data_IF_231643431419
#
_entry.id   IF_231643431419
#
_cell.length_a   1.000
_cell.length_b   1.000
_cell.length_c   1.000
_cell.angle_alpha   90.00
_cell.angle_beta   90.00
_cell.angle_gamma   90.00
#
_symmetry.space_group_name_H-M   'P 1'
#
loop_
_entity.id
_entity.type
_entity.pdbx_description
1 polymer ?
#
# COMPACT_ATOMS: atom_id res chain seq x y z
N UNK A 1 15.57 33.74 -9.24
CA UNK A 1 14.28 32.87 -8.12
C UNK A 1 13.24 33.60 -8.58
N UNK A 2 13.16 34.94 -8.03
CA UNK A 2 11.87 35.70 -7.83
C UNK A 2 11.23 35.34 -8.89
N UNK A 3 12.09 35.87 -10.06
CA UNK A 3 11.17 36.15 -11.45
C UNK A 3 10.26 34.84 -12.15
N UNK A 4 10.91 33.30 -11.89
CA UNK A 4 10.35 32.59 -12.06
C UNK A 4 9.22 32.23 -11.12
N UNK A 5 8.86 32.65 -10.57
CA UNK A 5 8.12 32.56 -9.29
C UNK A 5 6.46 33.89 -9.96
N UNK A 6 6.77 34.36 -11.24
CA UNK A 6 5.95 35.04 -11.53
C UNK A 6 5.41 34.36 -12.86
N UNK A 7 6.05 33.68 -13.46
CA UNK A 7 5.62 33.40 -14.59
C UNK A 7 4.82 32.17 -15.02
N UNK A 8 4.64 31.34 -13.68
CA UNK A 8 3.90 30.00 -13.63
C UNK A 8 4.32 28.79 -14.88
N UNK A 9 5.78 28.47 -14.95
CA UNK A 9 5.92 27.74 -16.19
C UNK A 9 7.11 26.95 -15.24
N UNK A 10 7.35 27.03 -13.75
CA UNK A 10 8.26 26.11 -13.26
C UNK A 10 7.91 25.27 -13.37
N UNK A 11 9.05 23.91 -13.76
CA UNK A 11 8.54 21.87 -13.19
C UNK A 11 9.13 22.18 -12.11
N UNK A 12 9.25 22.75 -11.38
CA UNK A 12 9.65 22.41 -9.97
C UNK A 12 8.89 23.27 -8.78
N UNK A 13 8.36 24.12 -9.23
CA UNK A 13 7.17 24.77 -8.24
C UNK A 13 5.98 24.85 -8.96
N UNK A 14 5.40 24.18 -8.40
CA UNK A 14 3.54 24.24 -8.64
C UNK A 14 3.00 25.51 -7.36
N UNK A 15 2.23 26.28 -8.21
CA UNK A 15 1.03 26.65 -7.00
C UNK A 15 0.22 25.75 -6.12
N UNK A 16 0.46 25.70 -5.00
CA UNK A 16 -0.73 25.03 -3.88
C UNK A 16 -2.08 25.70 -4.39
N UNK A 17 -3.07 24.97 -5.04
CA UNK A 17 -4.50 25.10 -4.47
C UNK A 17 -4.43 24.86 -3.24
N UNK A 18 -5.81 25.70 -3.17
CA UNK A 18 -6.02 25.84 -1.40
C UNK A 18 -7.09 24.62 -1.18
N UNK A 19 -7.64 23.89 -2.53
CA UNK A 19 -8.68 22.42 -2.39
C UNK A 19 -8.43 21.74 -1.61
N UNK A 20 -8.21 21.74 -0.26
CA UNK A 20 -7.83 21.18 1.04
C UNK A 20 -9.85 20.18 0.44
N UNK A 21 -9.30 18.68 -0.08
CA UNK A 21 -10.06 17.82 -0.39
C UNK A 21 -10.75 17.64 1.35
N UNK A 22 -12.08 17.88 1.80
CA UNK A 22 -12.82 17.40 2.75
C UNK A 22 -12.84 16.02 2.38
N UNK A 23 -12.07 15.33 3.06
CA UNK A 23 -12.33 13.63 2.70
C UNK A 23 -13.21 12.98 3.49
N UNK A 24 -14.30 13.61 4.08
CA UNK A 24 -15.98 13.24 4.48
C UNK A 24 -16.72 13.88 4.21
N UNK A 25 -17.78 13.69 2.77
CA UNK A 25 -18.68 14.05 2.44
C UNK A 25 -19.76 12.94 3.06
N UNK A 26 -20.70 13.19 3.75
CA UNK A 26 -21.55 12.99 4.22
C UNK A 26 -22.26 12.10 3.05
N UNK A 27 -22.72 10.79 2.81
CA UNK A 27 -23.25 10.39 1.44
C UNK A 27 -24.45 10.37 1.91
N UNK A 28 -25.87 11.24 0.82
CA UNK A 28 -26.34 11.41 1.06
C UNK A 28 -27.59 10.79 -0.38
N UNK A 29 -28.02 9.70 -0.20
CA UNK A 29 -28.78 9.07 -1.11
C UNK A 29 -29.61 9.94 -2.16
N UNK A 30 -29.71 10.31 -2.83
CA UNK A 30 -31.04 10.39 -3.97
C UNK A 30 -30.41 10.48 -5.84
N UNK A 31 -31.06 9.60 -5.94
CA UNK A 31 -30.71 9.20 -7.92
C UNK A 31 -32.16 10.18 -8.39
N UNK A 32 -31.37 10.38 -9.21
CA UNK A 32 -32.18 10.42 -11.21
C UNK A 32 -31.65 9.90 -12.25
N UNK A 33 -32.51 8.83 -12.46
CA UNK A 33 -32.92 8.15 -13.69
C UNK A 33 -32.74 8.64 -15.15
N UNK A 34 -31.64 8.65 -15.49
CA UNK A 34 -32.19 8.26 -17.21
C UNK A 34 -30.76 8.53 -18.32
N UNK A 35 -31.08 7.58 -19.46
CA UNK A 35 -30.11 7.47 -20.55
C UNK A 35 -29.01 6.88 -20.32
N UNK A 36 -28.83 5.40 -20.75
CA UNK A 36 -28.52 3.98 -21.61
C UNK A 36 -28.92 4.52 -22.98
N UNK A 37 -26.77 4.61 -23.57
CA UNK A 37 -26.94 3.94 -24.76
C UNK A 37 -25.18 3.63 -25.12
N UNK A 38 -24.93 2.78 -25.06
CA UNK A 38 -24.41 1.38 -25.89
C UNK A 38 -22.84 2.30 -26.38
N UNK A 39 -22.08 1.60 -27.05
CA UNK A 39 -21.04 0.06 -26.25
C UNK A 39 -19.69 0.21 -27.02
N UNK A 40 -18.76 -0.55 -26.20
CA UNK A 40 -17.69 -1.36 -26.89
C UNK A 40 -16.04 -0.58 -25.75
N UNK A 41 -15.98 -1.33 -24.48
CA UNK A 41 -14.68 -2.35 -24.39
C UNK A 41 -15.21 -3.03 -23.03
N UNK A 42 -15.60 -4.24 -23.08
CA UNK A 42 -16.13 -5.28 -21.48
C UNK A 42 -14.59 -4.52 -20.46
N UNK A 43 -14.77 -3.62 -19.08
CA UNK A 43 -14.53 -3.77 -18.07
C UNK A 43 -14.27 -5.13 -17.47
N UNK A 44 -13.24 -5.88 -16.58
CA UNK A 44 -13.59 -6.83 -15.49
C UNK A 44 -15.00 -6.54 -14.57
N UNK A 45 -15.72 -7.33 -15.04
CA UNK A 45 -17.23 -7.35 -14.03
C UNK A 45 -16.61 -8.20 -12.77
N UNK A 46 -16.13 -6.99 -11.53
CA UNK A 46 -16.63 -7.27 -10.97
C UNK A 46 -18.04 -7.66 -9.97
N UNK A 47 -18.73 -8.95 -8.91
CA UNK A 47 -19.98 -8.78 -8.77
C UNK A 47 -20.36 -7.74 -8.34
N UNK A 48 -21.65 -7.27 -9.32
CA UNK A 48 -22.93 -6.18 -8.70
C UNK A 48 -23.74 -7.01 -8.09
N UNK A 49 -23.27 -6.79 -6.49
CA UNK A 49 -24.87 -6.99 -5.72
C UNK A 49 -25.19 -5.72 -5.49
N UNK A 50 -26.71 -5.55 -5.73
CA UNK A 50 -27.57 -4.65 -5.17
C UNK A 50 -27.03 -4.77 -4.14
N UNK A 51 -26.70 -3.38 -2.87
CA UNK A 51 -27.20 -3.40 -1.25
C UNK A 51 -28.73 -3.16 -0.76
N UNK A 52 -28.88 -4.64 -1.12
CA UNK A 52 -30.03 -5.56 -0.20
C UNK A 52 -29.29 -5.89 0.94
N UNK A 53 -29.28 -5.18 1.98
CA UNK A 53 -28.66 -6.00 3.40
C UNK A 53 -29.43 -7.14 3.57
N UNK A 54 -29.22 -8.31 2.78
CA UNK A 54 -29.54 -9.63 3.32
C UNK A 54 -28.48 -10.11 3.74
N UNK A 55 -28.61 -10.36 5.47
CA UNK A 55 -28.15 -10.65 6.33
C UNK A 55 -27.56 -12.17 6.46
N UNK A 56 -26.95 -12.47 5.16
CA UNK A 56 -26.52 -14.28 5.16
C UNK A 56 -25.24 -14.07 4.22
N UNK A 57 -24.24 -13.80 5.10
CA UNK A 57 -22.74 -14.05 4.68
C UNK A 57 -22.57 -15.42 5.85
N UNK A 58 -22.96 -16.30 4.68
CA UNK A 58 -22.73 -17.96 5.31
C UNK A 58 -21.42 -18.11 5.23
N UNK A 59 -20.88 -18.13 6.68
CA UNK A 59 -19.87 -18.63 6.83
C UNK A 59 -20.13 -20.59 7.50
N UNK A 60 -19.80 -21.14 6.69
CA UNK A 60 -19.83 -22.99 6.67
C UNK A 60 -19.48 -23.16 7.59
N UNK A 61 -19.21 -22.30 8.64
CA UNK A 61 -19.03 -22.52 10.12
C UNK A 61 -20.71 -23.92 11.04
N UNK A 62 -21.11 -23.01 10.90
CA UNK A 62 -22.75 -22.98 11.80
C UNK A 62 -22.88 -24.44 11.41
N UNK A 63 -23.07 -24.98 9.85
CA UNK A 63 -23.16 -26.31 10.02
C UNK A 63 -22.66 -27.26 9.88
N UNK A 64 -21.60 -27.15 10.93
CA UNK A 64 -20.66 -28.11 11.54
C UNK A 64 -20.11 -27.97 12.50
N UNK A 65 -20.52 -27.47 12.97
CA UNK A 65 -20.25 -27.50 14.78
C UNK A 65 -21.81 -27.86 15.24
N UNK A 66 -21.41 -29.29 15.86
CA UNK A 66 -22.57 -29.91 17.08
C UNK A 66 -22.57 -29.11 18.36
N UNK A 67 -23.80 -28.30 19.07
CA UNK A 67 -23.73 -27.69 19.93
C UNK A 67 -24.68 -26.55 19.51
N UNK A 68 -26.05 -26.50 20.56
CA UNK A 68 -27.03 -25.53 20.50
C UNK A 68 -26.52 -24.18 20.69
N UNK A 69 -24.65 -23.68 20.79
CA UNK A 69 -23.89 -22.38 21.21
C UNK A 69 -23.15 -22.30 19.97
N UNK A 70 -23.70 -21.35 19.01
CA UNK A 70 -22.66 -21.54 18.30
C UNK A 70 -22.00 -20.13 18.19
N UNK A 71 -20.62 -19.28 18.52
CA UNK A 71 -20.14 -18.16 18.66
C UNK A 71 -20.44 -17.74 17.31
N UNK A 72 -20.96 -15.80 17.63
CA UNK A 72 -21.42 -15.35 16.32
C UNK A 72 -19.66 -14.58 15.69
N UNK A 73 -18.97 -15.29 14.92
CA UNK A 73 -17.77 -14.73 14.58
C UNK A 73 -18.26 -13.27 13.69
N UNK A 74 -19.37 -13.09 12.90
CA UNK A 74 -19.66 -11.83 11.81
C UNK A 74 -19.90 -10.66 13.13
N UNK A 75 -20.91 -11.33 13.78
CA UNK A 75 -21.09 -10.21 14.99
C UNK A 75 -19.93 -9.58 15.68
N UNK A 76 -18.99 -10.55 16.33
CA UNK A 76 -18.29 -9.93 16.84
C UNK A 76 -17.10 -9.24 15.71
N UNK A 77 -16.87 -9.60 14.99
CA UNK A 77 -15.86 -8.60 13.79
C UNK A 77 -16.49 -7.21 13.15
N UNK A 78 -17.96 -7.38 13.28
CA UNK A 78 -18.58 -6.34 12.50
C UNK A 78 -18.51 -5.02 13.85
N UNK A 79 -18.92 -5.41 15.05
CA UNK A 79 -18.80 -5.02 16.42
C UNK A 79 -17.59 -4.33 16.36
N UNK A 80 -16.35 -4.81 16.47
CA UNK A 80 -14.62 -4.37 16.01
C UNK A 80 -14.39 -3.52 15.37
N UNK A 81 -15.06 -3.52 13.91
CA UNK A 81 -14.82 -2.68 13.00
C UNK A 81 -15.45 -1.53 13.26
N UNK A 82 -16.80 -1.63 13.85
CA UNK A 82 -17.39 0.02 14.55
C UNK A 82 -16.79 0.42 15.42
N UNK A 83 -16.16 -0.16 16.53
CA UNK A 83 -15.41 0.19 17.63
C UNK A 83 -14.47 1.37 16.63
N UNK A 84 -13.93 0.81 15.52
CA UNK A 84 -12.59 1.57 15.01
C UNK A 84 -13.21 2.31 14.07
N UNK A 85 -14.20 2.42 13.66
CA UNK A 85 -14.98 3.66 12.74
C UNK A 85 -15.49 4.62 13.94
N UNK A 86 -16.26 4.35 15.13
CA UNK A 86 -16.77 5.34 15.79
C UNK A 86 -15.50 6.19 16.39
N UNK A 87 -14.32 5.46 16.83
CA UNK A 87 -12.76 6.03 17.57
C UNK A 87 -12.06 7.51 16.20
N UNK A 88 -12.62 6.69 15.23
CA UNK A 88 -11.88 7.57 13.99
C UNK A 88 -10.70 7.17 13.60
N UNK A 89 -10.20 5.75 14.17
CA UNK A 89 -8.77 5.30 13.70
C UNK A 89 -8.94 4.52 12.81
N UNK A 90 -10.22 3.91 12.59
CA UNK A 90 -10.48 3.27 10.95
C UNK A 90 -9.67 3.94 9.72
N UNK A 91 -8.85 2.84 9.12
CA UNK A 91 -7.89 3.24 8.16
C UNK A 91 -8.56 3.04 6.92
N UNK A 92 -8.87 4.08 6.08
CA UNK A 92 -8.83 4.14 4.90
C UNK A 92 -7.88 4.74 3.72
N UNK A 93 -7.12 3.27 3.30
CA UNK A 93 -5.73 3.57 2.37
C UNK A 93 -5.93 4.39 1.30
N UNK A 94 -5.23 5.36 1.05
CA UNK A 94 -4.91 6.34 -0.05
C UNK A 94 -3.98 5.54 -1.22
N UNK A 95 -4.55 5.16 -2.33
CA UNK A 95 -3.90 4.12 -3.39
C UNK A 95 -2.70 5.17 -4.18
N UNK A 96 -1.78 5.03 -4.09
CA UNK A 96 -0.70 5.77 -4.56
C UNK A 96 0.33 4.79 -5.51
N UNK A 97 0.52 5.39 -6.95
CA UNK A 97 1.64 4.36 -7.39
C UNK A 97 2.95 6.03 -7.47
N UNK A 98 4.27 5.41 -6.96
CA UNK A 98 4.82 6.54 -7.11
C UNK A 98 5.83 6.45 -8.08
N UNK A 99 6.13 7.58 -8.96
CA UNK A 99 6.91 7.77 -10.63
C UNK A 99 8.41 7.54 -10.08
N UNK A 100 9.11 7.12 -10.32
CA UNK A 100 10.61 6.77 -10.76
C UNK A 100 11.03 7.78 -11.31
N UNK A 101 10.76 8.58 -12.72
CA UNK A 101 11.28 9.45 -13.62
C UNK A 101 10.71 10.77 -12.91
N UNK A 102 9.82 10.82 -12.22
CA UNK A 102 9.34 12.32 -11.32
C UNK A 102 9.15 12.17 -9.84
N UNK A 103 10.25 11.76 -9.26
CA UNK A 103 9.90 11.88 -7.80
C UNK A 103 10.19 13.63 -7.23
N UNK A 104 9.23 13.32 -6.25
CA UNK A 104 8.30 13.08 -5.73
C UNK A 104 7.32 12.82 -5.77
N UNK A 105 6.60 12.98 -7.13
CA UNK A 105 5.26 12.94 -7.73
C UNK A 105 4.95 11.12 -8.00
N UNK A 106 3.43 10.68 -7.72
CA UNK A 106 2.93 9.62 -7.56
C UNK A 106 1.37 9.87 -8.80
N UNK A 107 0.86 8.80 -9.11
CA UNK A 107 -0.59 8.60 -9.33
C UNK A 107 -1.36 8.46 -8.51
N UNK A 108 -2.35 9.65 -8.27
CA UNK A 108 -3.43 8.74 -7.10
C UNK A 108 -4.43 7.98 -7.73
N UNK A 109 -5.23 7.18 -7.29
CA UNK A 109 -6.72 6.82 -7.21
C UNK A 109 -7.45 6.95 -6.88
N UNK A 110 -8.75 7.61 -7.04
CA UNK A 110 -9.85 7.69 -6.12
C UNK A 110 -10.75 6.54 -6.41
N UNK A 111 -11.70 6.17 -5.74
CA UNK A 111 -13.00 5.32 -5.84
C UNK A 111 -13.61 5.83 -6.60
N UNK A 112 -13.95 7.04 -6.46
CA UNK A 112 -14.97 8.05 -7.35
C UNK A 112 -14.87 8.23 -8.98
N UNK A 113 -13.47 8.03 -8.88
CA UNK A 113 -13.13 8.43 -10.66
C UNK A 113 -12.12 7.14 -11.66
N UNK A 114 -12.57 6.77 -12.23
CA UNK A 114 -11.81 5.86 -12.84
C UNK A 114 -10.23 6.57 -13.66
N UNK A 115 -10.19 7.72 -13.75
CA UNK A 115 -8.87 8.60 -13.82
C UNK A 115 -8.03 8.47 -12.46
N UNK A 116 -7.08 8.42 -13.49
CA UNK A 116 -5.78 8.68 -12.08
C UNK A 116 -5.30 10.72 -12.38
N UNK A 117 -4.97 11.12 -11.06
CA UNK A 117 -4.46 12.42 -11.14
C UNK A 117 -2.96 12.17 -10.45
N UNK A 118 -2.13 12.91 -11.18
CA UNK A 118 -0.55 13.23 -10.36
C UNK A 118 -1.03 14.21 -8.99
N UNK A 119 0.06 13.56 -7.95
CA UNK A 119 0.08 13.96 -6.39
C UNK A 119 1.55 14.38 -6.43
N UNK A 120 1.74 15.29 -5.25
CA UNK A 120 3.21 15.58 -5.01
C UNK A 120 3.20 14.60 -3.42
N UNK A 121 4.01 14.11 -2.84
CA UNK A 121 4.38 13.15 -1.93
C UNK A 121 4.88 13.77 -0.45
N UNK A 122 4.53 14.10 0.44
CA UNK A 122 5.52 14.59 1.62
C UNK A 122 4.93 13.20 2.57
N UNK A 123 4.46 12.58 2.56
CA UNK A 123 4.65 10.82 3.84
C UNK A 123 5.07 10.26 3.45
N UNK A 124 5.93 10.42 2.82
CA UNK A 124 6.65 9.02 2.32
C UNK A 124 8.43 8.63 3.19
N UNK A 125 8.53 7.85 3.57
CA UNK A 125 10.13 7.51 4.64
C UNK A 125 11.01 6.91 2.91
N UNK A 126 10.86 7.27 2.03
CA UNK A 126 11.77 7.14 0.94
C UNK A 126 12.26 8.70 1.09
N UNK A 127 13.45 9.08 1.98
CA UNK A 127 13.85 10.50 2.64
C UNK A 127 14.71 10.86 1.19
N UNK A 128 15.30 10.05 0.88
CA UNK A 128 16.14 10.53 -0.04
C UNK A 128 16.35 10.03 -1.83
N UNK A 129 14.79 9.68 -1.95
CA UNK A 129 14.54 9.27 -2.90
C UNK A 129 15.07 7.80 -3.64
N UNK A 130 15.89 7.22 -2.78
CA UNK A 130 16.66 6.29 -3.22
C UNK A 130 16.28 4.79 -3.82
N UNK A 131 14.67 5.01 -3.70
CA UNK A 131 13.69 3.68 -4.03
C UNK A 131 13.87 3.55 -5.67
N UNK A 132 14.64 5.09 -6.41
CA UNK A 132 14.57 5.47 -7.53
C UNK A 132 16.13 6.00 -8.07
N UNK A 133 16.69 5.75 -7.90
CA UNK A 133 18.39 6.05 -7.54
C UNK A 133 18.14 5.46 -8.78
N UNK A 134 18.85 5.53 -10.13
CA UNK A 134 19.34 5.26 -11.13
C UNK A 134 20.27 4.00 -10.74
N UNK A 135 21.43 3.77 -10.38
CA UNK A 135 22.39 3.40 -9.82
C UNK A 135 21.82 2.14 -9.08
N UNK A 136 20.50 2.10 -7.86
CA UNK A 136 20.05 1.18 -7.21
C UNK A 136 19.02 0.56 -8.26
N UNK A 137 18.75 0.76 -9.29
CA UNK A 137 17.52 0.51 -10.07
C UNK A 137 18.35 -0.33 -11.19
N UNK A 138 19.55 -0.20 -11.58
CA UNK A 138 20.21 -0.59 -12.43
C UNK A 138 20.86 -2.27 -11.39
N UNK A 139 21.91 -1.70 -10.44
CA UNK A 139 21.97 -2.63 -9.17
C UNK A 139 21.17 -4.06 -9.39
N UNK A 140 19.40 -3.29 -9.03
CA UNK A 140 18.48 -4.40 -8.80
C UNK A 140 18.62 -5.11 -9.95
N UNK A 141 17.44 -4.16 -11.20
CA UNK A 141 17.84 -4.88 -12.42
C UNK A 141 18.71 -6.30 -12.90
N UNK A 142 20.01 -6.24 -12.30
CA UNK A 142 21.06 -7.12 -13.23
C UNK A 142 20.97 -8.50 -12.39
N UNK A 143 20.97 -7.72 -11.07
CA UNK A 143 20.54 -9.21 -10.13
C UNK A 143 19.32 -9.90 -10.15
N UNK A 144 17.80 -9.27 -10.98
CA UNK A 144 16.92 -9.80 -11.35
C UNK A 144 16.96 -10.69 -12.59
N UNK A 145 17.52 -10.01 -13.51
CA UNK A 145 18.13 -10.78 -14.78
C UNK A 145 18.94 -11.94 -14.61
N UNK A 146 19.76 -12.37 -13.64
CA UNK A 146 21.06 -13.05 -13.59
C UNK A 146 20.33 -14.37 -12.40
N UNK A 147 19.58 -13.68 -11.47
CA UNK A 147 19.29 -14.59 -10.55
C UNK A 147 17.27 -14.99 -10.41
N UNK A 148 16.98 -14.22 -11.05
CA UNK A 148 15.47 -14.34 -10.68
C UNK A 148 14.98 -13.27 -9.33
N UNK A 149 13.69 -13.52 -9.30
CA UNK A 149 13.17 -12.79 -7.88
C UNK A 149 13.29 -12.83 -6.81
N UNK A 150 12.52 -14.29 -6.57
CA UNK A 150 12.70 -15.00 -5.17
C UNK A 150 13.91 -15.61 -4.70
N UNK A 151 14.35 -15.49 -3.10
CA UNK A 151 15.21 -16.49 -3.02
C UNK A 151 15.31 -18.12 -3.05
N UNK A 152 14.30 -18.66 -3.20
CA UNK A 152 13.58 -19.80 -2.89
C UNK A 152 13.51 -20.54 -2.08
N UNK A 153 14.43 -20.60 -0.77
CA UNK A 153 13.84 -20.40 0.57
C UNK A 153 14.28 -20.57 1.42
N UNK A 154 14.28 -21.18 2.87
CA UNK A 154 14.84 -20.22 4.31
C UNK A 154 16.61 -20.21 4.27
N UNK A 155 17.05 -18.96 4.85
CA UNK A 155 18.68 -18.92 4.82
C UNK A 155 19.35 -20.48 5.31
N UNK A 156 18.57 -21.39 5.83
CA UNK A 156 19.25 -22.94 5.86
C UNK A 156 18.92 -23.47 4.74
N UNK A 157 18.58 -23.35 3.57
CA UNK A 157 17.87 -24.25 2.92
C UNK A 157 17.77 -23.56 1.67
N UNK A 158 18.73 -23.74 1.17
CA UNK A 158 19.02 -22.73 -0.69
C UNK A 158 18.34 -21.68 -0.67
N UNK A 159 18.43 -20.79 0.47
CA UNK A 159 17.67 -19.42 0.65
C UNK A 159 19.01 -18.04 0.81
N UNK A 160 19.77 -18.57 1.06
CA UNK A 160 21.32 -17.92 1.42
C UNK A 160 22.08 -17.49 0.21
N UNK A 161 21.93 -16.20 -0.07
CA UNK A 161 22.75 -15.99 -1.75
C UNK A 161 23.59 -15.30 -1.11
N UNK A 162 25.18 -14.84 -2.08
CA UNK A 162 26.00 -13.97 -1.96
C UNK A 162 26.16 -12.30 -1.25
N UNK A 163 24.16 -12.13 -1.64
CA UNK A 163 24.33 -10.67 -2.02
C UNK A 163 23.49 -10.77 -0.33
N UNK A 164 23.30 -11.70 0.32
CA UNK A 164 22.87 -11.65 1.91
C UNK A 164 24.52 -11.72 2.87
N UNK A 165 24.97 -12.09 2.16
CA UNK A 165 26.18 -12.07 2.73
C UNK A 165 26.94 -11.21 2.78
N UNK A 166 27.40 -10.52 1.52
CA UNK A 166 27.95 -8.88 1.18
C UNK A 166 27.59 -7.89 1.90
N UNK A 167 25.73 -7.82 1.99
CA UNK A 167 25.15 -7.12 2.68
C UNK A 167 24.97 -7.31 4.20
N UNK A 168 24.71 -8.07 4.83
CA UNK A 168 25.36 -8.51 6.04
C UNK A 168 26.89 -7.93 5.90
N UNK A 169 27.95 -8.30 5.80
CA UNK A 169 29.29 -7.26 5.88
C UNK A 169 29.47 -5.96 5.73
N UNK A 170 28.53 -5.08 4.96
CA UNK A 170 28.66 -4.18 4.24
C UNK A 170 27.82 -3.62 5.85
N UNK A 171 26.78 -3.92 6.19
CA UNK A 171 26.37 -3.48 7.59
C UNK A 171 26.93 -3.14 8.91
N UNK A 172 27.84 -4.49 8.81
CA UNK A 172 28.48 -4.60 9.96
C UNK A 172 29.76 -3.65 10.14
N UNK A 173 30.25 -3.27 8.60
CA UNK A 173 31.16 -2.55 8.48
C UNK A 173 30.67 -0.79 8.66
N UNK A 174 30.14 -0.41 7.95
CA UNK A 174 28.81 0.65 8.49
C UNK A 174 28.50 1.40 9.56
N UNK A 175 28.47 -0.04 10.49
CA UNK A 175 28.10 0.51 11.95
C UNK A 175 28.91 0.26 12.63
N UNK A 176 30.48 -0.57 12.30
CA UNK A 176 31.27 -0.59 12.90
C UNK A 176 31.35 -1.64 13.96
N UNK A 177 30.66 -2.43 13.69
CA UNK A 177 30.48 -3.63 14.56
C UNK A 177 30.91 -4.95 13.82
N UNK A 178 31.11 -6.45 14.76
CA UNK A 178 31.77 -7.71 14.40
C UNK A 178 31.14 -8.18 13.05
N UNK A 179 30.01 -8.18 12.85
CA UNK A 179 28.65 -8.64 12.70
C UNK A 179 27.32 -7.78 12.20
N UNK A 180 26.84 -8.53 11.59
CA UNK A 180 25.20 -8.29 11.08
C UNK A 180 24.21 -8.82 10.87
N UNK A 181 22.97 -9.28 10.75
CA UNK A 181 22.26 -10.01 10.61
C UNK A 181 21.03 -9.52 9.88
N UNK A 182 20.50 -10.01 8.31
CA UNK A 182 19.22 -9.92 7.92
C UNK A 182 18.02 -10.58 8.70
N UNK A 183 16.89 -9.42 8.46
CA UNK A 183 15.43 -9.98 8.72
C UNK A 183 14.58 -9.25 7.72
N UNK A 184 13.43 -9.93 7.37
CA UNK A 184 12.66 -9.74 6.36
C UNK A 184 11.98 -8.05 7.07
N UNK A 185 12.22 -7.59 7.99
CA UNK A 185 11.63 -6.11 8.42
C UNK A 185 12.50 -5.74 9.47
N UNK A 186 12.58 -4.38 9.48
CA UNK A 186 13.21 -3.98 11.27
C UNK A 186 12.18 -4.28 12.11
N UNK A 187 11.10 -4.30 12.03
CA UNK A 187 10.07 -4.96 13.16
C UNK A 187 10.13 -5.91 13.44
N UNK A 188 10.56 -7.33 12.64
CA UNK A 188 10.81 -9.01 12.80
C UNK A 188 12.26 -8.76 13.33
N UNK A 189 12.95 -7.93 13.22
CA UNK A 189 14.55 -7.86 13.63
C UNK A 189 14.09 -7.25 15.33
N UNK A 190 13.35 -6.19 15.27
CA UNK A 190 13.17 -5.90 17.06
C UNK A 190 12.47 -6.83 17.73
N UNK A 191 11.66 -6.89 16.82
CA UNK A 191 10.87 -8.17 17.97
C UNK A 191 11.04 -9.36 18.12
N UNK A 192 11.71 -10.30 17.01
CA UNK A 192 12.93 -11.47 17.46
C UNK A 192 14.21 -11.22 18.25
N UNK A 193 14.91 -10.33 18.18
CA UNK A 193 16.24 -9.72 18.75
C UNK A 193 15.47 -9.57 20.31
N UNK A 194 14.62 -8.54 20.62
CA UNK A 194 14.19 -8.74 22.27
C UNK A 194 13.97 -9.66 22.79
N UNK A 195 13.31 -10.42 22.31
CA UNK A 195 12.28 -11.74 22.34
C UNK A 195 12.93 -12.69 22.92
N UNK A 196 14.44 -13.03 22.15
CA UNK A 196 15.36 -13.81 22.37
C UNK A 196 16.53 -13.83 23.37
N UNK A 197 16.59 -12.56 23.33
CA UNK A 197 17.79 -12.10 24.63
C UNK A 197 17.15 -12.21 25.61
#
# INVERSE_FOLDING_TARGET
MLSELQDGKSKIVQKAAPEVQEDVKAFKTDLPSSLVSVSLRKPFSGPQEQEQISGKVTHLIQNNMPGNYVFSYDQFFRDKIMEKKQDHTYRVFKTVNRWADAYPFAQHFSEASVASKDVSVWCSNDYLGMSRHPQVLQATQETLQRHGAGAGGTRNISGTSKFHVELEQELAELHQKDSALLFSSCFVANDSTLFTL
#
